data_IF_589299360324
#
_entry.id   IF_589299360324
#
_cell.length_a   1.000
_cell.length_b   1.000
_cell.length_c   1.000
_cell.angle_alpha   90.00
_cell.angle_beta   90.00
_cell.angle_gamma   90.00
#
_symmetry.space_group_name_H-M   'P 1'
#
loop_
_entity.id
_entity.type
_entity.pdbx_description
1 polymer ?
#
# COMPACT_ATOMS: atom_id res chain seq x y z
N UNK A 1 10.10 -12.71 -4.38
CA UNK A 1 8.69 -12.04 -4.27
C UNK A 1 8.25 -12.80 -2.87
N UNK A 2 7.90 -11.52 -1.68
CA UNK A 2 7.85 -12.26 -0.67
C UNK A 2 6.85 -10.79 -0.22
N UNK A 3 5.65 -11.00 0.29
CA UNK A 3 4.57 -9.89 0.84
C UNK A 3 4.66 -9.74 2.66
N UNK A 4 5.40 -11.00 3.04
CA UNK A 4 5.04 -11.34 4.45
C UNK A 4 6.55 -10.30 5.59
N UNK A 5 5.90 -9.35 5.99
CA UNK A 5 7.12 -8.33 6.95
C UNK A 5 6.49 -6.78 6.33
N UNK A 6 6.04 -6.48 4.65
CA UNK A 6 5.50 -5.80 4.29
C UNK A 6 4.56 -5.34 4.67
N UNK A 7 3.92 -4.15 4.40
CA UNK A 7 2.60 -3.30 4.46
C UNK A 7 1.72 -3.10 3.19
N UNK A 8 0.47 -3.26 3.47
CA UNK A 8 -0.92 -2.70 2.62
C UNK A 8 -1.02 -1.03 2.99
N UNK A 9 -0.83 -0.65 2.07
CA UNK A 9 -1.18 0.99 2.07
C UNK A 9 -2.90 1.15 1.09
N UNK A 10 -3.78 2.20 1.99
CA UNK A 10 -4.98 2.58 1.19
C UNK A 10 -4.64 4.21 1.06
N UNK A 11 -5.00 4.76 -0.41
CA UNK A 11 -4.46 5.64 -0.91
C UNK A 11 -6.07 6.21 -0.85
N UNK A 12 -6.14 7.96 -0.85
CA UNK A 12 -7.51 8.72 -0.72
C UNK A 12 -8.20 8.82 -2.12
N UNK A 13 -6.84 8.65 -2.63
CA UNK A 13 -7.43 8.75 -4.55
C UNK A 13 -6.78 7.57 -5.02
N UNK A 14 -7.75 7.50 -6.17
CA UNK A 14 -7.52 5.99 -7.11
C UNK A 14 -6.24 6.35 -8.11
N UNK A 15 -5.45 5.21 -8.26
CA UNK A 15 -3.79 5.26 -9.30
C UNK A 15 -4.11 5.81 -10.32
N UNK A 16 -3.67 6.62 -10.79
CA UNK A 16 -3.85 6.68 -12.59
C UNK A 16 -2.68 5.88 -13.48
N UNK A 17 -2.05 5.06 -13.25
CA UNK A 17 -0.99 4.17 -13.60
C UNK A 17 0.06 4.89 -14.43
N UNK A 18 0.34 6.03 -14.67
CA UNK A 18 0.79 6.49 -15.36
C UNK A 18 1.70 7.75 -14.47
N UNK A 19 0.85 8.22 -13.59
CA UNK A 19 2.09 9.60 -12.62
C UNK A 19 3.19 8.40 -11.84
N UNK A 20 4.61 8.78 -11.82
CA UNK A 20 5.13 8.72 -11.00
C UNK A 20 5.55 9.55 -9.94
N UNK A 21 5.71 8.73 -8.77
CA UNK A 21 5.84 7.52 -8.60
C UNK A 21 5.21 6.77 -8.10
N UNK A 22 3.39 6.98 -7.85
CA UNK A 22 2.76 6.66 -6.54
C UNK A 22 1.18 6.63 -7.12
N UNK A 23 1.16 6.83 -8.81
CA UNK A 23 0.14 7.11 -9.40
C UNK A 23 -1.19 8.11 -9.29
N UNK A 24 -0.64 9.74 -8.40
CA UNK A 24 -1.39 10.66 -8.27
C UNK A 24 -2.41 10.45 -7.11
N UNK A 25 -1.94 8.85 -6.88
CA UNK A 25 -3.36 8.35 -5.88
C UNK A 25 -3.38 8.98 -4.63
N UNK A 26 -2.85 10.37 -4.00
CA UNK A 26 -2.51 11.31 -3.06
C UNK A 26 -2.75 10.67 -1.54
N UNK A 27 -2.87 11.17 -0.52
CA UNK A 27 -2.42 11.07 0.87
C UNK A 27 -2.96 9.59 1.29
N UNK A 28 -1.90 8.44 2.02
CA UNK A 28 -2.05 7.38 2.96
C UNK A 28 -3.15 7.30 3.91
N UNK A 29 -4.58 6.83 3.99
CA UNK A 29 -5.18 6.64 4.28
C UNK A 29 -5.56 5.77 5.41
N UNK A 30 -4.69 4.64 5.47
CA UNK A 30 -4.28 3.27 6.27
C UNK A 30 -3.32 2.21 5.98
N UNK A 31 -3.15 1.95 7.00
CA UNK A 31 -1.70 0.81 7.17
C UNK A 31 -1.84 -0.43 7.50
N UNK A 32 -1.76 -1.65 6.96
CA UNK A 32 -1.95 -2.68 7.72
C UNK A 32 -0.64 -3.46 7.33
N UNK A 33 -0.11 -4.19 8.26
CA UNK A 33 0.94 -5.28 8.32
C UNK A 33 0.65 -6.73 7.92
N UNK A 34 1.51 -6.72 6.78
CA UNK A 34 1.08 -8.56 6.14
C UNK A 34 2.47 -9.33 7.48
N UNK A 35 1.59 -9.82 8.53
CA UNK A 35 2.38 -10.78 9.86
C UNK A 35 1.75 -12.16 9.39
N UNK A 36 2.70 -13.05 10.19
CA UNK A 36 2.00 -14.19 9.93
C UNK A 36 1.15 -14.48 11.49
N UNK A 37 0.04 -14.83 11.29
CA UNK A 37 -0.87 -14.99 12.46
C UNK A 37 -0.34 -15.94 13.70
N UNK A 38 0.13 -17.02 13.41
CA UNK A 38 1.53 -17.91 14.68
C UNK A 38 2.51 -17.52 15.98
N UNK A 39 1.92 -16.17 15.70
CA UNK A 39 2.67 -15.67 17.02
C UNK A 39 2.23 -15.73 18.36
#
# INVERSE_FOLDING_TARGET
KNIIGKSIIIHQGSDDLVSQPSGAAGSRIACGGIIEENL
#
